data_IF_870424471234
#
_entry.id   IF_870424471234
#
_cell.length_a   1.000
_cell.length_b   1.000
_cell.length_c   1.000
_cell.angle_alpha   90.00
_cell.angle_beta   90.00
_cell.angle_gamma   90.00
#
_symmetry.space_group_name_H-M   'P 1'
#
loop_
_entity.id
_entity.type
_entity.pdbx_description
1 polymer ?
#
# COMPACT_ATOMS: atom_id res chain seq x y z
N UNK A 1 15.40 -10.23 -5.46
CA UNK A 1 15.41 -9.24 -6.69
C UNK A 1 14.33 -8.21 -5.60
N UNK A 2 14.86 -6.88 -5.79
CA UNK A 2 13.86 -5.97 -5.71
C UNK A 2 12.74 -5.64 -6.16
N UNK A 3 11.44 -6.00 -5.38
CA UNK A 3 10.32 -5.68 -6.13
C UNK A 3 9.61 -5.37 -5.01
N UNK A 4 8.32 -4.18 -5.91
CA UNK A 4 7.26 -3.32 -4.87
C UNK A 4 6.26 -4.46 -4.53
N UNK A 5 5.47 -3.97 -3.69
CA UNK A 5 4.38 -4.78 -3.31
C UNK A 5 3.05 -4.03 -3.31
N UNK A 6 1.93 -4.54 -3.61
CA UNK A 6 0.73 -3.53 -3.60
C UNK A 6 -0.42 -4.41 -2.69
N UNK A 7 -1.51 -4.06 -2.00
CA UNK A 7 -2.10 -4.48 -1.56
C UNK A 7 -3.35 -3.96 -1.01
N UNK A 8 -5.21 -4.28 -1.04
CA UNK A 8 -5.68 -3.71 -0.48
C UNK A 8 -5.74 -3.96 1.44
N UNK A 9 -5.96 -3.05 2.29
CA UNK A 9 -6.41 -3.21 3.53
C UNK A 9 -7.81 -2.54 3.52
N UNK A 10 -8.71 -3.21 4.51
CA UNK A 10 -10.27 -2.91 4.88
C UNK A 10 -10.00 -2.59 6.32
N UNK A 11 -10.42 -1.54 6.69
CA UNK A 11 -11.10 -0.86 8.48
C UNK A 11 -11.93 -1.51 8.17
N UNK A 12 -12.26 -2.07 9.35
CA UNK A 12 -13.96 -2.74 9.60
C UNK A 12 -14.71 -1.95 10.29
N UNK A 13 -14.00 -0.82 11.13
CA UNK A 13 -15.19 0.07 11.42
C UNK A 13 -15.80 1.24 10.70
N UNK A 14 -15.57 1.47 9.42
CA UNK A 14 -15.83 2.55 8.86
C UNK A 14 -16.41 1.64 7.08
N UNK A 15 -15.84 0.53 7.39
CA UNK A 15 -16.11 0.07 5.81
C UNK A 15 -14.88 0.83 4.99
N UNK A 16 -14.02 1.31 5.33
CA UNK A 16 -13.11 1.65 4.83
C UNK A 16 -11.81 1.06 3.97
N UNK A 17 -11.24 1.36 2.72
CA UNK A 17 -10.21 1.03 2.12
C UNK A 17 -8.87 1.63 2.26
N UNK A 18 -7.87 1.07 1.79
CA UNK A 18 -7.04 1.50 1.72
C UNK A 18 -5.86 0.57 1.15
N UNK A 19 -4.82 1.34 0.21
CA UNK A 19 -3.58 1.18 -0.37
C UNK A 19 -2.45 1.08 0.51
N UNK A 20 -1.78 -0.39 0.39
CA UNK A 20 -0.19 -0.33 1.16
C UNK A 20 0.74 -0.80 -0.03
N UNK A 21 1.70 -0.20 0.08
CA UNK A 21 2.63 -0.11 -1.16
C UNK A 21 4.51 -0.51 0.15
N UNK A 22 4.39 -1.68 0.08
CA UNK A 22 6.17 -2.34 0.69
C UNK A 22 7.43 -1.73 -0.68
N UNK A 23 7.81 -0.74 -0.77
CA UNK A 23 8.93 -0.97 -1.37
C UNK A 23 10.17 -0.88 -1.12
N UNK A 24 11.30 -1.44 -1.81
CA UNK A 24 12.85 -1.09 -1.29
C UNK A 24 12.88 0.23 -0.93
N UNK A 25 13.95 0.70 0.11
CA UNK A 25 14.16 1.57 0.66
C UNK A 25 14.84 2.99 -0.22
N UNK A 26 15.25 2.51 -1.40
CA UNK A 26 16.33 3.03 -2.63
C UNK A 26 15.37 3.44 -3.71
N UNK A 27 13.66 3.47 -4.23
CA UNK A 27 13.12 3.37 -4.78
C UNK A 27 11.84 4.91 -4.53
N UNK A 28 12.07 5.03 -5.99
CA UNK A 28 10.91 6.47 -5.47
C UNK A 28 9.96 5.64 -5.43
N UNK A 29 8.71 6.86 -4.02
CA UNK A 29 7.38 6.25 -3.96
C UNK A 29 6.43 7.75 -4.93
N UNK A 30 5.50 6.65 -5.02
CA UNK A 30 4.19 7.38 -6.06
C UNK A 30 3.39 8.25 -5.23
N UNK A 31 3.09 9.21 -5.59
CA UNK A 31 1.96 10.60 -4.63
C UNK A 31 1.17 9.93 -4.10
N UNK A 32 0.64 10.60 -3.28
CA UNK A 32 -0.56 10.40 -2.32
C UNK A 32 -0.33 8.88 -0.92
N UNK A 33 1.05 8.68 -0.92
CA UNK A 33 1.26 7.65 0.12
C UNK A 33 2.27 8.51 1.13
N UNK A 34 2.08 8.24 2.31
CA UNK A 34 2.82 8.29 3.19
C UNK A 34 3.72 7.35 4.33
N UNK A 35 4.22 7.41 4.66
CA UNK A 35 5.37 6.29 5.43
C UNK A 35 4.67 6.05 6.73
N UNK A 36 4.32 4.42 6.44
CA UNK A 36 3.60 4.06 7.99
C UNK A 36 4.25 4.12 9.39
N UNK A 37 3.53 4.31 10.51
CA UNK A 37 4.37 4.03 11.54
C UNK A 37 4.53 2.76 12.13
N UNK A 38 4.23 1.83 11.18
CA UNK A 38 4.41 0.35 12.06
C UNK A 38 5.31 -0.24 10.55
N UNK A 39 6.70 -0.38 10.64
CA UNK A 39 7.19 -0.67 9.46
C UNK A 39 7.19 -2.32 9.81
N UNK A 40 7.35 -2.82 8.70
CA UNK A 40 7.93 -4.32 8.20
C UNK A 40 9.36 -4.46 8.95
N UNK A 41 8.86 -5.60 9.34
CA UNK A 41 10.45 -6.08 10.07
C UNK A 41 11.81 -6.48 9.08
N UNK A 42 11.50 -5.67 8.04
CA UNK A 42 12.36 -6.17 6.43
C UNK A 42 13.30 -4.75 6.50
N UNK A 43 14.83 -4.70 6.76
CA UNK A 43 15.38 -3.58 7.09
C UNK A 43 15.28 -2.87 5.81
N UNK A 44 15.21 -3.54 4.34
CA UNK A 44 15.53 -3.48 3.05
C UNK A 44 14.19 -2.94 2.04
N UNK A 45 13.15 -3.00 3.76
CA UNK A 45 11.96 -2.28 2.58
C UNK A 45 11.02 -0.91 3.87
N UNK A 46 10.70 -0.14 3.07
CA UNK A 46 9.84 0.55 3.66
C UNK A 46 8.31 -0.01 3.30
N UNK A 47 7.51 0.57 4.38
CA UNK A 47 5.90 0.00 4.40
C UNK A 47 5.40 1.89 4.24
N UNK A 48 4.46 2.19 3.38
CA UNK A 48 3.52 3.39 3.15
C UNK A 48 2.38 2.93 3.05
N UNK A 49 1.40 3.83 3.29
CA UNK A 49 -0.27 4.35 2.88
C UNK A 49 -0.48 4.89 2.14
N UNK A 50 -1.65 5.22 1.72
CA UNK A 50 -2.10 5.85 1.16
C UNK A 50 -3.16 6.21 2.59
N UNK A 51 -4.10 7.42 1.99
CA UNK A 51 -5.57 7.69 2.89
C UNK A 51 -6.28 6.14 2.55
N UNK A 52 -7.63 6.91 3.36
CA UNK A 52 -8.61 6.04 3.62
C UNK A 52 -9.39 6.25 2.48
N UNK A 53 -9.84 5.59 1.72
CA UNK A 53 -10.99 5.81 0.87
C UNK A 53 -12.09 4.86 1.22
N UNK A 54 -13.43 5.64 0.91
CA UNK A 54 -14.85 5.05 1.34
C UNK A 54 -15.45 4.07 0.60
N UNK A 55 -14.37 3.56 -0.37
CA UNK A 55 -15.08 3.07 -1.42
C UNK A 55 -13.63 1.81 -1.94
N UNK A 56 -14.25 0.32 -2.68
CA UNK A 56 -12.96 -0.12 -2.40
C UNK A 56 -12.68 -0.12 -4.20
N UNK A 57 -13.46 0.89 -4.79
CA UNK A 57 -13.39 1.45 -6.25
C UNK A 57 -12.42 2.54 -6.46
N UNK A 58 -12.47 3.32 -5.60
CA UNK A 58 -11.91 4.50 -5.36
C UNK A 58 -10.22 4.11 -4.99
N UNK A 59 -9.81 3.16 -3.77
CA UNK A 59 -9.04 2.03 -3.57
C UNK A 59 -8.46 1.75 -4.82
N UNK A 60 -9.30 0.98 -5.64
CA UNK A 60 -8.56 0.48 -6.45
C UNK A 60 -7.87 1.23 -7.77
N UNK A 61 -8.62 2.48 -8.13
CA UNK A 61 -8.18 3.75 -8.73
C UNK A 61 -6.86 3.74 -7.91
N UNK A 62 -6.82 4.44 -6.74
CA UNK A 62 -5.51 4.82 -6.19
C UNK A 62 -4.54 3.56 -6.70
N UNK A 63 -5.08 2.22 -6.50
CA UNK A 63 -3.86 1.17 -6.64
C UNK A 63 -3.56 0.79 -8.10
N UNK A 64 -4.20 1.05 -8.91
CA UNK A 64 -3.98 0.99 -10.28
C UNK A 64 -2.79 2.24 -10.84
N UNK A 65 -3.39 3.69 -10.35
CA UNK A 65 -2.32 4.58 -10.65
C UNK A 65 -0.41 4.08 -9.77
N UNK A 66 -0.61 3.82 -8.69
CA UNK A 66 0.69 3.41 -8.20
C UNK A 66 1.05 2.22 -8.88
N UNK A 67 1.00 1.25 -9.84
CA UNK A 67 0.98 0.03 -10.27
C UNK A 67 1.98 0.92 -11.59
N UNK A 68 0.90 1.69 -12.26
CA UNK A 68 1.17 2.50 -13.35
C UNK A 68 2.78 3.03 -13.23
N UNK A 69 2.81 3.66 -12.16
CA UNK A 69 3.83 4.78 -11.64
C UNK A 69 4.85 3.75 -12.01
N UNK A 70 5.09 2.66 -10.96
CA UNK A 70 6.02 1.69 -11.25
C UNK A 70 6.45 0.91 -12.34
N UNK A 71 5.39 0.87 -13.44
CA UNK A 71 5.64 -0.11 -14.52
C UNK A 71 6.11 0.66 -15.41
N UNK A 72 5.57 2.07 -15.40
CA UNK A 72 6.30 2.89 -16.22
C UNK A 72 7.77 3.29 -16.06
N UNK A 73 8.37 3.18 -15.07
CA UNK A 73 10.12 3.06 -14.55
C UNK A 73 10.73 1.42 -14.85
N UNK A 74 9.54 0.67 -15.16
CA UNK A 74 10.57 -0.70 -15.33
C UNK A 74 10.87 -1.76 -14.20
N UNK A 75 10.08 -0.75 -13.11
CA UNK A 75 9.85 -1.60 -11.79
C UNK A 75 9.17 -2.69 -11.48
N UNK A 76 10.10 -4.21 -11.08
CA UNK A 76 8.88 -5.14 -11.00
C UNK A 76 8.01 -4.85 -9.89
N UNK A 77 6.44 -4.93 -10.12
CA UNK A 77 5.19 -5.33 -8.73
C UNK A 77 5.07 -6.37 -8.53
N UNK A 78 4.51 -6.86 -7.35
CA UNK A 78 3.99 -7.78 -6.97
C UNK A 78 2.02 -6.99 -6.79
N UNK A 79 0.79 -7.34 -7.35
CA UNK A 79 -0.16 -7.13 -7.41
C UNK A 79 -1.33 -7.87 -6.63
N UNK A 80 -1.62 -7.66 -5.18
CA UNK A 80 -2.44 -8.54 -4.82
C UNK A 80 -3.87 -8.02 -4.79
N UNK A 81 -4.59 -8.18 -5.09
CA UNK A 81 -6.28 -8.29 -5.27
C UNK A 81 -6.74 -9.17 -3.92
N UNK A 82 -6.10 -8.99 -3.03
CA UNK A 82 -6.94 -9.63 -1.77
C UNK A 82 -6.82 -8.27 -1.10
N UNK A 83 -8.10 -8.36 0.24
CA UNK A 83 -8.14 -7.53 0.81
C UNK A 83 -7.95 -8.16 2.40
N UNK A 84 -6.77 -7.68 2.59
CA UNK A 84 -6.08 -7.58 4.58
C UNK A 84 -7.28 -7.30 5.08
N UNK A 85 -7.86 -7.59 6.24
CA UNK A 85 -8.01 -6.80 7.55
C UNK A 85 -7.27 -6.00 8.41
N UNK A 86 -7.29 -4.37 8.23
CA UNK A 86 -6.16 -3.50 8.90
C UNK A 86 -6.36 -3.99 10.26
N UNK A 87 -5.11 -3.79 10.25
CA UNK A 87 -4.11 -4.02 12.13
C UNK A 87 -4.98 -2.79 12.49
N UNK A 88 -6.11 -3.19 13.68
CA UNK A 88 -6.82 -1.92 14.88
C UNK A 88 -5.95 -2.05 15.60
N UNK A 89 -5.22 -0.81 16.13
CA UNK A 89 -4.41 -0.92 17.45
C UNK A 89 -5.59 -1.73 18.13
N UNK A 90 -5.97 -2.47 19.41
CA UNK A 90 -7.06 -2.39 19.96
C UNK A 90 -6.26 -1.49 21.14
N UNK A 91 -6.99 -0.67 21.69
CA UNK A 91 -6.62 0.53 22.48
C UNK A 91 -6.75 -0.21 24.50
N UNK A 92 -5.80 -0.06 24.71
CA UNK A 92 -5.73 -0.26 26.31
C UNK A 92 -6.58 0.61 26.39
#
# INVERSE_FOLDING_TARGET
>A
MAYTELWLEMRSSDNSFRVVLLTPVDLEMPDGFTLGDIQNLLPEKKLYYSEWFPSIAKAKESMDTASQFYNERAIHFLYFREIRPGQEKSGD
#
